data_IF_958140785833
#
_entry.id   IF_958140785833
#
_cell.length_a   1.000
_cell.length_b   1.000
_cell.length_c   1.000
_cell.angle_alpha   90.00
_cell.angle_beta   90.00
_cell.angle_gamma   90.00
#
_symmetry.space_group_name_H-M   'P 1'
#
loop_
_entity.id
_entity.type
_entity.pdbx_description
1 polymer ?
#
# COMPACT_ATOMS: atom_id res chain seq x y z
N UNK A 1 -1.04 3.45 -21.28
CA UNK A 1 -2.86 4.03 -21.48
C UNK A 1 -2.31 5.33 -22.01
N UNK A 2 -2.36 5.84 -23.11
CA UNK A 2 -2.72 6.87 -23.72
C UNK A 2 -4.23 7.75 -22.85
N UNK A 3 -4.15 8.17 -22.49
CA UNK A 3 -5.70 8.95 -21.76
C UNK A 3 -5.61 9.77 -22.70
N UNK A 4 -6.58 9.72 -23.35
CA UNK A 4 -6.98 11.22 -24.59
C UNK A 4 -6.68 12.40 -23.24
N UNK A 5 -7.07 12.64 -22.34
CA UNK A 5 -6.77 13.59 -21.18
C UNK A 5 -5.81 13.37 -20.25
N UNK A 6 -4.47 13.68 -20.30
CA UNK A 6 -3.76 13.39 -19.27
C UNK A 6 -3.89 13.92 -18.23
N UNK A 7 -4.52 15.05 -17.64
CA UNK A 7 -5.24 15.85 -16.26
C UNK A 7 -6.14 14.37 -15.80
N UNK A 8 -6.81 13.20 -16.63
CA UNK A 8 -7.13 12.48 -15.87
C UNK A 8 -6.55 11.32 -15.35
N UNK A 9 -5.54 11.08 -15.76
CA UNK A 9 -4.28 10.29 -15.62
C UNK A 9 -3.80 10.98 -14.54
N UNK A 10 -3.43 12.21 -14.53
CA UNK A 10 -2.81 12.50 -13.05
C UNK A 10 -3.54 12.92 -11.81
N UNK A 11 -4.67 12.97 -11.78
CA UNK A 11 -5.62 13.19 -11.08
C UNK A 11 -6.50 11.68 -10.58
N UNK A 12 -6.07 10.52 -11.01
CA UNK A 12 -6.08 9.11 -11.09
C UNK A 12 -4.60 8.83 -10.40
N UNK A 13 -3.66 9.21 -10.86
CA UNK A 13 -2.63 8.48 -10.07
C UNK A 13 -2.16 9.11 -8.81
N UNK A 14 -2.81 10.32 -8.45
CA UNK A 14 -2.94 11.54 -7.09
C UNK A 14 -4.03 10.52 -6.49
N UNK A 15 -5.11 10.29 -6.59
CA UNK A 15 -6.07 9.67 -5.87
C UNK A 15 -5.92 8.73 -5.43
N UNK A 16 -5.45 7.49 -6.28
CA UNK A 16 -4.96 5.88 -6.39
C UNK A 16 -3.49 6.05 -5.69
N UNK A 17 -2.63 6.97 -5.33
CA UNK A 17 -1.53 7.10 -4.42
C UNK A 17 -1.95 7.64 -2.65
N UNK A 18 -3.02 8.49 -2.95
CA UNK A 18 -3.58 8.85 -1.70
C UNK A 18 -4.43 7.56 -0.93
N UNK A 19 -5.07 7.08 -1.86
CA UNK A 19 -6.23 5.82 -0.98
C UNK A 19 -5.12 4.78 -0.89
N UNK A 20 -3.86 4.26 -1.75
CA UNK A 20 -2.64 3.35 -1.18
C UNK A 20 -1.97 3.81 0.09
N UNK A 21 -1.39 5.13 0.29
CA UNK A 21 -1.08 5.84 1.57
C UNK A 21 -1.74 6.12 2.45
N UNK A 22 -3.36 6.01 2.56
CA UNK A 22 -3.94 6.19 3.64
C UNK A 22 -3.93 4.90 3.94
N UNK A 23 -4.44 3.84 3.23
CA UNK A 23 -4.58 2.19 3.75
C UNK A 23 -3.51 1.96 4.00
N UNK A 24 -2.30 1.95 3.74
CA UNK A 24 -0.87 0.72 3.91
C UNK A 24 -0.04 1.77 5.46
N UNK A 25 -1.26 3.30 5.70
CA UNK A 25 -0.47 3.60 6.95
C UNK A 25 -1.74 2.81 8.13
N UNK A 26 -3.20 3.27 7.31
CA UNK A 26 -3.89 2.23 8.94
C UNK A 26 -3.58 1.02 9.02
N UNK A 27 -3.16 0.29 8.11
CA UNK A 27 -2.92 -0.97 8.25
C UNK A 27 -1.82 -1.11 8.96
N UNK A 28 -0.55 -0.52 9.30
CA UNK A 28 0.53 -0.47 10.12
C UNK A 28 0.00 0.24 11.22
N UNK A 29 -0.97 0.82 11.82
CA UNK A 29 -1.18 1.60 13.00
C UNK A 29 -2.31 0.31 13.54
N UNK A 30 -2.98 0.30 13.23
CA UNK A 30 -4.02 -1.11 13.33
C UNK A 30 -3.17 -2.62 13.71
N UNK A 31 -2.21 -2.90 12.85
CA UNK A 31 -0.97 -3.80 13.61
C UNK A 31 -0.64 -3.47 14.75
N UNK A 32 -0.17 -2.23 14.93
CA UNK A 32 0.62 -1.83 15.72
C UNK A 32 -0.06 -1.70 17.24
N UNK A 33 -1.62 -1.45 16.76
CA UNK A 33 -2.24 -1.32 17.92
C UNK A 33 -2.78 -2.91 18.34
N UNK A 34 -2.70 -3.80 17.25
CA UNK A 34 -3.03 -5.26 17.59
C UNK A 34 -2.17 -5.32 18.65
N UNK A 35 -0.81 -5.78 18.21
CA UNK A 35 0.58 -5.82 18.79
C UNK A 35 0.62 -5.62 20.31
N UNK A 36 0.22 -3.77 20.44
CA UNK A 36 0.01 -3.28 21.84
C UNK A 36 -1.11 -3.74 23.00
N UNK A 37 -2.17 -4.22 22.45
CA UNK A 37 -3.20 -4.96 22.93
C UNK A 37 -2.63 -6.40 23.32
N UNK A 38 -1.63 -6.73 21.86
CA UNK A 38 -1.52 -8.40 22.91
C UNK A 38 -0.06 -8.60 23.63
N UNK A 39 0.66 -7.33 23.90
CA UNK A 39 2.02 -7.19 25.05
C UNK A 39 0.93 -7.01 26.11
N UNK A 40 0.07 -6.27 26.02
CA UNK A 40 -0.91 -5.75 27.06
C UNK A 40 -1.56 -6.81 27.94
N UNK A 41 -3.01 -7.94 27.17
CA UNK A 41 -3.13 -8.99 28.22
C UNK A 41 -2.20 -9.88 28.15
N UNK A 42 -1.15 -10.40 27.42
CA UNK A 42 -0.33 -11.57 27.88
C UNK A 42 0.14 -10.97 29.59
N UNK A 43 0.31 -9.64 30.05
CA UNK A 43 1.16 -8.93 31.16
C UNK A 43 0.22 -8.77 32.03
N UNK A 44 -1.09 -8.78 31.79
CA UNK A 44 -2.11 -8.92 32.86
C UNK A 44 -2.49 -10.12 33.11
N UNK A 45 -2.03 -11.06 32.46
CA UNK A 45 -2.72 -12.86 33.19
C UNK A 45 -4.26 -13.34 32.84
N UNK A 46 -4.90 -12.02 32.59
CA UNK A 46 -6.17 -11.90 31.73
C UNK A 46 -6.02 -13.00 30.47
N UNK A 47 -6.62 -14.05 30.16
CA UNK A 47 -6.84 -14.02 28.39
C UNK A 47 -7.18 -15.72 28.33
N UNK A 48 -8.64 -15.78 27.42
CA UNK A 48 -8.78 -16.73 26.79
C UNK A 48 -8.60 -16.45 25.55
N UNK A 49 -8.26 -17.72 24.42
CA UNK A 49 -7.14 -17.89 23.35
C UNK A 49 -8.47 -17.28 22.59
N UNK A 50 -10.05 -17.16 23.12
CA UNK A 50 -10.69 -17.05 22.16
C UNK A 50 -11.12 -15.48 21.58
N UNK A 51 -10.86 -14.79 22.84
CA UNK A 51 -10.74 -13.06 23.31
C UNK A 51 -9.28 -12.46 21.95
N UNK A 52 -8.72 -13.27 22.20
CA UNK A 52 -7.26 -13.11 21.37
C UNK A 52 -7.95 -12.98 19.63
N UNK A 53 -8.22 -14.57 19.26
CA UNK A 53 -8.38 -14.41 18.19
C UNK A 53 -9.62 -13.76 17.50
N UNK A 54 -10.69 -13.29 18.63
CA UNK A 54 -11.84 -12.49 18.34
C UNK A 54 -11.18 -11.15 18.14
N UNK A 55 -10.55 -10.46 18.80
CA UNK A 55 -9.89 -9.28 18.85
C UNK A 55 -9.34 -9.30 17.19
N UNK A 56 -8.32 -9.88 16.62
CA UNK A 56 -7.57 -9.84 15.68
C UNK A 56 -8.56 -10.36 15.03
N UNK A 57 -9.46 -11.00 14.91
CA UNK A 57 -10.82 -11.36 13.70
C UNK A 57 -11.26 -9.42 13.71
N UNK A 58 -11.82 -8.75 14.52
CA UNK A 58 -12.27 -7.48 14.20
C UNK A 58 -11.27 -6.51 13.49
N UNK A 59 -10.00 -6.57 14.29
CA UNK A 59 -9.26 -5.79 13.45
C UNK A 59 -8.51 -5.86 11.64
N UNK A 60 -8.79 -7.11 11.69
CA UNK A 60 -8.64 -7.68 10.00
C UNK A 60 -9.57 -7.22 9.74
N UNK A 61 -11.42 -7.90 9.56
CA UNK A 61 -12.39 -6.73 9.31
C UNK A 61 -12.54 -5.65 8.63
N UNK A 62 -12.18 -5.01 9.99
CA UNK A 62 -12.12 -3.24 9.77
C UNK A 62 -11.31 -2.77 9.13
N UNK A 63 -10.09 -3.29 9.02
CA UNK A 63 -9.13 -3.44 8.24
C UNK A 63 -9.08 -3.27 6.41
N UNK A 64 -10.33 -4.53 6.43
CA UNK A 64 -10.61 -4.94 4.93
C UNK A 64 -11.75 -3.90 3.96
N UNK A 65 -12.60 -3.76 5.42
CA UNK A 65 -13.87 -2.53 5.18
C UNK A 65 -13.13 -0.96 5.34
N UNK A 66 -12.26 -0.68 5.40
CA UNK A 66 -11.16 0.75 5.53
C UNK A 66 -11.19 0.29 4.13
N UNK A 67 -9.98 -0.44 4.02
CA UNK A 67 -9.26 -0.49 2.28
C UNK A 67 -10.16 -0.44 1.23
N UNK A 68 -11.74 -1.50 1.48
CA UNK A 68 -12.73 -1.46 0.26
C UNK A 68 -13.20 0.21 0.08
N UNK A 69 -13.42 0.79 1.18
CA UNK A 69 -14.11 1.62 1.39
C UNK A 69 -13.61 3.16 1.03
N UNK A 70 -12.26 2.91 1.16
CA UNK A 70 -11.44 4.10 -0.10
C UNK A 70 -11.11 3.80 -1.22
N UNK A 71 -10.97 2.28 -1.39
CA UNK A 71 -10.70 2.04 -3.08
C UNK A 71 -11.63 2.28 -3.78
N UNK A 72 -13.39 1.85 -3.21
CA UNK A 72 -14.33 2.49 -4.16
C UNK A 72 -14.65 3.63 -4.41
N UNK A 73 -14.15 4.53 -2.95
CA UNK A 73 -14.09 5.95 -3.29
C UNK A 73 -13.03 6.75 -3.82
N UNK A 74 -11.99 5.84 -4.48
CA UNK A 74 -10.81 6.27 -5.52
C UNK A 74 -11.31 5.98 -7.02
N UNK A 75 -12.07 5.01 -6.88
CA UNK A 75 -12.82 4.35 -7.94
C UNK A 75 -13.86 4.65 -8.70
N UNK A 76 -14.76 5.53 -7.86
CA UNK A 76 -16.36 5.80 -8.36
C UNK A 76 -15.68 7.82 -8.31
N UNK A 77 -14.94 8.80 -7.28
CA UNK A 77 -14.41 9.65 -7.82
C UNK A 77 -13.56 10.18 -9.06
N UNK A 78 -12.48 8.98 -9.45
CA UNK A 78 -11.81 9.13 -10.86
C UNK A 78 -13.15 8.47 -11.99
N UNK A 79 -13.84 7.79 -11.99
CA UNK A 79 -14.74 7.22 -13.24
C UNK A 79 -15.49 8.74 -13.40
N UNK A 80 -15.99 9.31 -12.77
CA UNK A 80 -17.18 10.17 -12.86
C UNK A 80 -16.48 11.06 -13.78
N UNK A 81 -15.32 11.22 -13.81
CA UNK A 81 -15.10 12.33 -14.89
C UNK A 81 -14.47 11.86 -16.47
N UNK A 82 -14.81 10.17 -16.59
CA UNK A 82 -14.20 9.37 -17.75
C UNK A 82 -15.22 9.81 -18.47
N UNK A 83 -15.53 9.79 -20.05
CA UNK A 83 -16.32 9.63 -21.45
C UNK A 83 -16.45 7.92 -21.01
N UNK A 84 -17.65 7.75 -21.80
CA UNK A 84 -18.02 6.27 -21.56
C UNK A 84 -17.18 5.08 -22.28
N UNK A 85 -16.52 5.75 -23.02
CA UNK A 85 -15.48 4.41 -23.92
C UNK A 85 -14.04 4.91 -23.39
N UNK A 86 -13.74 5.91 -22.48
CA UNK A 86 -12.54 5.89 -21.47
C UNK A 86 -12.69 4.76 -20.05
N UNK A 87 -14.08 5.05 -19.63
CA UNK A 87 -14.29 4.44 -18.74
C UNK A 87 -14.54 2.68 -18.72
N UNK A 88 -15.04 2.68 -20.20
CA UNK A 88 -14.85 0.96 -20.55
C UNK A 88 -14.00 0.62 -21.05
N UNK A 89 -12.76 0.92 -21.17
CA UNK A 89 -11.44 0.44 -21.47
C UNK A 89 -10.63 0.78 -19.90
N UNK A 90 -10.67 1.44 -18.92
CA UNK A 90 -10.06 1.70 -18.13
C UNK A 90 -10.34 -0.01 -16.81
N UNK A 91 -12.45 0.32 -16.71
CA UNK A 91 -12.52 -0.72 -16.33
C UNK A 91 -12.58 -2.42 -16.66
N UNK A 92 -12.13 -2.49 -17.80
CA UNK A 92 -11.49 -3.79 -18.20
C UNK A 92 -10.06 -4.29 -18.00
N UNK A 93 -9.31 -2.82 -18.16
CA UNK A 93 -7.88 -2.89 -17.54
C UNK A 93 -8.02 -3.30 -16.06
N UNK A 94 -8.43 -2.65 -15.26
CA UNK A 94 -8.61 -2.53 -13.74
C UNK A 94 -9.05 -4.13 -13.60
N UNK A 95 -10.30 -4.91 -14.15
CA UNK A 95 -10.35 -6.35 -13.93
C UNK A 95 -9.10 -7.15 -14.35
N UNK A 96 -8.68 -6.88 -15.27
CA UNK A 96 -7.36 -7.21 -15.86
C UNK A 96 -6.38 -7.56 -14.46
N UNK A 97 -5.64 -6.26 -14.39
CA UNK A 97 -5.18 -6.03 -13.06
C UNK A 97 -5.39 -6.77 -11.63
N UNK A 98 -6.46 -6.62 -11.97
CA UNK A 98 -7.07 -7.23 -10.58
C UNK A 98 -6.63 -9.05 -10.10
N UNK A 99 -7.17 -9.61 -11.70
CA UNK A 99 -6.74 -10.97 -11.87
C UNK A 99 -5.50 -11.00 -11.46
N UNK A 100 -4.64 -10.24 -12.03
CA UNK A 100 -3.19 -10.25 -12.19
C UNK A 100 -2.41 -10.18 -11.36
N UNK A 101 -3.20 -9.33 -9.91
CA UNK A 101 -2.78 -9.23 -9.10
C UNK A 101 -2.99 -10.22 -8.08
N UNK A 102 -4.55 -10.28 -8.06
CA UNK A 102 -4.97 -12.23 -7.21
C UNK A 102 -3.79 -13.06 -7.08
N UNK A 103 -3.53 -13.43 -8.68
CA UNK A 103 -3.28 -14.61 -8.89
C UNK A 103 -1.29 -14.60 -8.30
N UNK A 104 -0.83 -13.13 -8.70
CA UNK A 104 0.38 -12.76 -8.15
C UNK A 104 0.59 -12.95 -6.76
N UNK A 105 -0.68 -12.61 -6.04
CA UNK A 105 -0.40 -12.13 -4.63
C UNK A 105 -0.41 -13.83 -4.38
N UNK A 106 -1.08 -14.82 -4.55
CA UNK A 106 -1.05 -16.36 -4.31
C UNK A 106 -0.19 -16.39 -4.77
N UNK A 107 0.85 -16.70 -5.72
CA UNK A 107 2.36 -17.26 -6.17
C UNK A 107 3.34 -16.82 -4.95
N UNK A 108 3.46 -15.77 -4.82
CA UNK A 108 4.10 -14.91 -3.66
C UNK A 108 3.92 -15.33 -2.20
N UNK A 109 2.61 -16.81 -2.01
CA UNK A 109 2.08 -16.34 -0.29
C UNK A 109 2.68 -17.82 -1.08
N UNK A 110 2.50 -18.95 -1.83
CA UNK A 110 1.99 -20.04 -1.51
C UNK A 110 3.54 -21.18 -0.92
N UNK A 111 4.72 -20.45 -0.69
CA UNK A 111 5.75 -20.71 0.04
C UNK A 111 5.45 -20.48 1.56
N UNK A 112 4.37 -19.99 2.27
CA UNK A 112 4.44 -20.34 3.43
C UNK A 112 3.15 -21.81 3.66
N UNK A 113 3.04 -21.86 2.73
CA UNK A 113 1.98 -23.34 2.91
C UNK A 113 3.18 -24.71 2.85
N UNK A 114 4.24 -24.42 2.53
CA UNK A 114 5.42 -25.52 2.58
C UNK A 114 6.34 -25.20 3.98
N UNK A 115 6.54 -23.86 4.65
CA UNK A 115 7.15 -23.61 5.53
C UNK A 115 6.62 -24.18 7.17
N UNK A 116 5.50 -24.64 7.13
CA UNK A 116 4.36 -24.91 8.38
C UNK A 116 5.17 -25.50 9.34
N UNK A 117 6.29 -25.65 10.22
CA UNK A 117 7.13 -26.39 11.07
C UNK A 117 8.36 -25.48 12.03
N UNK A 118 9.15 -24.69 10.83
CA UNK A 118 10.03 -23.54 11.22
C UNK A 118 9.77 -22.43 11.84
N UNK A 119 10.67 -21.90 12.67
CA UNK A 119 11.36 -20.02 13.12
C UNK A 119 10.97 -19.06 11.71
N UNK A 120 11.12 -19.60 10.78
CA UNK A 120 11.60 -19.20 9.31
C UNK A 120 10.21 -18.46 8.63
N UNK A 121 9.20 -19.11 9.13
CA UNK A 121 7.50 -18.71 9.00
C UNK A 121 7.13 -17.38 8.14
N UNK A 122 7.56 -16.77 9.68
CA UNK A 122 7.03 -15.30 10.04
C UNK A 122 8.50 -14.27 9.37
N UNK A 123 9.77 -15.13 8.94
CA UNK A 123 10.42 -14.23 8.10
C UNK A 123 10.13 -14.54 6.71
N UNK A 124 9.76 -15.31 5.90
CA UNK A 124 9.05 -15.97 4.73
C UNK A 124 7.58 -14.65 4.64
N UNK A 125 6.92 -14.55 5.38
CA UNK A 125 5.82 -13.54 5.53
C UNK A 125 6.54 -11.95 4.69
N UNK A 126 7.57 -11.88 5.40
CA UNK A 126 8.11 -10.78 4.60
C UNK A 126 8.77 -11.29 3.25
N UNK A 127 9.57 -11.98 2.85
CA UNK A 127 8.96 -12.38 1.18
C UNK A 127 7.67 -12.24 0.34
N UNK A 128 6.96 -13.09 1.29
CA UNK A 128 5.25 -12.94 0.48
C UNK A 128 5.21 -11.59 0.81
N UNK A 129 5.29 -10.32 1.80
CA UNK A 129 4.97 -9.25 1.33
C UNK A 129 5.29 -8.14 0.50
N UNK A 130 6.79 -8.38 -0.03
CA UNK A 130 7.54 -8.00 -0.59
C UNK A 130 7.46 -8.16 -2.43
N UNK A 131 7.04 -9.84 -2.37
CA UNK A 131 6.35 -10.17 -3.54
C UNK A 131 4.94 -9.35 -4.23
N UNK A 132 4.19 -9.25 -2.86
CA UNK A 132 3.00 -9.00 -2.75
C UNK A 132 3.10 -7.17 -3.66
N UNK A 133 3.91 -6.18 -2.86
CA UNK A 133 4.48 -4.60 -3.39
C UNK A 133 5.11 -5.05 -5.05
N UNK A 134 5.75 -6.01 -5.21
CA UNK A 134 6.51 -6.28 -6.35
C UNK A 134 5.25 -6.12 -7.51
N UNK A 135 4.41 -7.24 -7.56
CA UNK A 135 3.08 -7.62 -8.11
C UNK A 135 2.41 -6.31 -8.21
N UNK A 136 2.14 -5.69 -7.22
CA UNK A 136 1.17 -4.33 -7.48
C UNK A 136 2.09 -3.15 -7.80
N UNK A 137 3.27 -3.13 -7.82
CA UNK A 137 4.42 -1.70 -9.11
C UNK A 137 4.23 -2.54 -10.12
N UNK A 138 4.52 -4.26 -10.58
CA UNK A 138 4.67 -4.25 -11.60
C UNK A 138 3.00 -4.15 -12.68
N UNK A 139 2.27 -4.85 -11.77
CA UNK A 139 0.55 -4.45 -12.41
C UNK A 139 0.99 -2.81 -13.10
N UNK A 140 1.17 -2.04 -11.70
CA UNK A 140 0.58 -0.65 -12.10
C UNK A 140 1.60 0.01 -13.47
N UNK A 141 2.86 -0.93 -13.31
CA UNK A 141 3.45 -0.08 -14.16
C UNK A 141 3.18 -1.06 -16.00
N UNK A 142 2.65 -2.14 -15.66
CA UNK A 142 2.46 -2.49 -17.39
C UNK A 142 0.72 -2.28 -17.20
N UNK A 143 -0.01 -2.22 -16.51
CA UNK A 143 -1.37 -2.23 -17.17
C UNK A 143 -1.80 -0.35 -17.28
N UNK A 144 -1.14 0.26 -16.73
CA UNK A 144 -1.57 1.75 -16.15
C UNK A 144 -0.33 2.52 -17.20
N UNK A 145 0.55 2.15 -16.90
CA UNK A 145 1.60 2.76 -17.27
C UNK A 145 2.45 4.02 -16.19
N UNK A 146 1.82 3.94 -15.33
CA UNK A 146 2.36 4.26 -14.06
C UNK A 146 3.45 3.81 -12.85
N UNK A 147 4.52 4.67 -13.08
CA UNK A 147 5.04 4.23 -11.84
C UNK A 147 5.32 4.76 -10.38
N UNK A 148 5.10 3.45 -9.26
CA UNK A 148 4.72 4.22 -7.98
C UNK A 148 5.99 3.37 -7.01
N UNK A 149 7.21 4.18 -7.22
CA UNK A 149 8.40 3.94 -6.67
C UNK A 149 8.30 3.85 -5.30
N UNK A 150 7.72 4.39 -4.58
CA UNK A 150 7.14 3.79 -3.13
C UNK A 150 6.77 2.27 -2.91
N UNK A 151 5.55 1.71 -4.23
CA UNK A 151 5.83 0.06 -3.85
C UNK A 151 7.53 -0.63 -4.25
N UNK A 152 7.92 -0.03 -5.42
CA UNK A 152 9.05 -0.02 -5.47
C UNK A 152 10.21 -0.65 -4.03
N UNK A 153 10.56 0.93 -3.62
CA UNK A 153 11.07 0.68 -2.48
C UNK A 153 10.12 -0.70 -1.26
N UNK A 154 9.39 -0.50 -0.86
CA UNK A 154 8.38 -1.56 0.46
C UNK A 154 9.00 -2.58 -0.29
N UNK A 155 9.06 -3.18 -1.56
CA UNK A 155 9.26 -4.36 -2.12
C UNK A 155 10.81 -4.64 -1.38
N UNK A 156 11.55 -3.71 -2.10
CA UNK A 156 13.05 -3.99 -1.83
C UNK A 156 13.67 -3.66 0.01
N UNK A 157 13.07 -3.57 0.81
CA UNK A 157 13.29 -3.03 2.11
C UNK A 157 12.75 -4.30 2.62
N UNK A 158 11.25 -5.26 2.10
CA UNK A 158 11.03 -6.57 2.58
C UNK A 158 11.85 -7.53 2.26
N UNK A 159 12.39 -7.41 1.47
CA UNK A 159 13.37 -8.38 0.78
C UNK A 159 14.32 -8.44 1.55
N UNK A 160 15.41 -6.83 1.50
CA UNK A 160 16.38 -6.62 2.49
C UNK A 160 16.40 -7.17 3.96
N UNK A 161 14.96 -6.83 4.30
CA UNK A 161 14.81 -7.66 5.81
C UNK A 161 14.55 -8.89 5.71
N UNK A 162 14.02 -9.66 4.25
CA UNK A 162 13.80 -10.98 4.78
C UNK A 162 15.26 -11.58 4.50
N UNK A 163 15.92 -11.33 3.69
CA UNK A 163 17.40 -12.08 3.75
C UNK A 163 18.03 -11.77 4.58
N UNK A 164 18.48 -10.82 5.61
CA UNK A 164 19.20 -10.31 6.84
C UNK A 164 18.60 -10.84 7.55
N UNK A 165 17.11 -11.43 8.12
CA UNK A 165 16.55 -12.07 8.99
C UNK A 165 16.84 -13.45 8.46
N UNK A 166 17.16 -14.24 7.26
CA UNK A 166 17.44 -15.53 7.59
C UNK A 166 18.52 -16.05 7.39
N UNK A 167 19.64 -14.72 6.93
CA UNK A 167 21.01 -15.04 7.42
C UNK A 167 21.10 -15.33 8.53
N UNK A 168 20.60 -14.47 9.65
CA UNK A 168 21.07 -14.42 10.96
C UNK A 168 20.16 -15.71 11.62
N UNK A 169 19.20 -15.78 11.09
CA UNK A 169 18.52 -17.07 12.36
C UNK A 169 19.17 -18.37 11.47
N UNK A 170 20.11 -18.62 10.62
CA UNK A 170 20.33 -20.06 10.14
C UNK A 170 21.98 -19.83 10.66
N UNK A 171 22.41 -18.73 10.77
CA UNK A 171 24.03 -18.68 11.58
C UNK A 171 23.69 -18.80 12.75
N UNK A 172 22.45 -18.62 13.71
CA UNK A 172 22.53 -18.32 15.02
C UNK A 172 22.64 -19.83 15.91
N UNK A 173 23.77 -19.77 16.84
CA UNK A 173 23.81 -20.97 17.59
C UNK A 173 22.58 -20.89 18.74
N UNK A 174 22.05 -20.09 19.35
CA UNK A 174 20.92 -20.10 19.92
C UNK A 174 19.41 -21.24 20.02
N UNK A 175 19.09 -21.06 21.17
CA UNK A 175 17.66 -22.02 21.04
C UNK A 175 16.76 -21.66 20.07
N UNK A 176 15.87 -22.81 19.42
CA UNK A 176 14.96 -22.92 18.44
C UNK A 176 14.27 -21.75 19.14
N UNK A 177 13.36 -21.81 19.91
CA UNK A 177 12.55 -20.88 20.90
C UNK A 177 12.74 -19.37 20.81
N UNK A 178 14.22 -19.36 21.41
CA UNK A 178 14.88 -18.08 21.36
C UNK A 178 14.54 -17.37 19.74
N UNK A 179 14.87 -18.36 18.62
CA UNK A 179 15.13 -18.37 17.27
C UNK A 179 13.70 -17.61 16.62
N UNK A 180 12.61 -18.66 17.16
CA UNK A 180 11.36 -18.12 17.10
C UNK A 180 10.70 -17.05 17.86
N UNK A 181 10.99 -16.48 18.46
CA UNK A 181 10.80 -14.81 19.39
C UNK A 181 11.19 -13.85 18.58
N UNK A 182 12.38 -14.04 18.12
CA UNK A 182 13.20 -13.41 17.17
C UNK A 182 12.77 -13.13 16.08
N UNK A 183 12.31 -14.25 14.65
CA UNK A 183 11.89 -13.94 14.03
C UNK A 183 10.38 -13.59 13.83
N UNK A 184 9.72 -13.46 14.68
CA UNK A 184 8.25 -12.88 14.91
C UNK A 184 8.51 -11.70 14.76
N UNK A 185 9.44 -11.35 15.94
CA UNK A 185 9.38 -9.71 16.11
C UNK A 185 10.14 -9.02 15.33
N UNK A 186 11.01 -9.94 14.70
CA UNK A 186 11.50 -8.52 13.02
C UNK A 186 10.60 -8.91 12.03
N UNK A 187 9.96 -10.17 11.96
CA UNK A 187 8.74 -9.97 10.61
C UNK A 187 7.81 -8.50 11.36
N UNK A 188 7.24 -8.67 12.64
CA UNK A 188 6.20 -7.67 12.58
C UNK A 188 6.74 -6.51 12.97
N UNK A 189 7.88 -6.26 13.06
CA UNK A 189 8.07 -4.68 13.57
C UNK A 189 8.84 -4.33 11.98
N UNK A 190 9.05 -4.68 11.23
CA UNK A 190 9.29 -5.06 9.67
C UNK A 190 8.45 -4.50 9.27
N UNK A 191 6.82 -5.19 9.52
CA UNK A 191 5.56 -5.36 8.71
C UNK A 191 5.18 -3.31 9.14
N UNK A 192 4.89 -3.41 10.36
CA UNK A 192 5.14 -2.04 10.61
C UNK A 192 5.65 -0.57 10.24
N UNK A 193 7.05 -0.97 10.03
CA UNK A 193 7.99 0.17 9.98
C UNK A 193 7.71 0.12 8.58
N UNK A 194 7.79 -0.55 7.51
CA UNK A 194 7.85 -0.56 6.24
C UNK A 194 6.81 -0.15 6.01
N UNK A 195 5.42 -0.53 5.99
CA UNK A 195 4.02 -0.06 5.18
C UNK A 195 3.74 1.21 5.94
N UNK A 196 4.41 1.53 7.29
CA UNK A 196 4.09 2.61 7.66
C UNK A 196 5.01 3.71 6.93
N UNK A 197 6.26 3.72 7.01
CA UNK A 197 6.64 4.71 5.71
C UNK A 197 6.55 4.67 4.46
N UNK A 198 6.04 3.81 4.09
CA UNK A 198 5.77 3.81 2.30
C UNK A 198 4.47 4.26 2.55
N UNK A 199 3.54 3.93 3.30
CA UNK A 199 2.34 4.69 3.50
C UNK A 199 2.05 6.23 3.62
N UNK A 200 2.94 7.08 4.04
CA UNK A 200 3.65 8.10 4.46
C UNK A 200 4.11 8.96 3.05
N UNK A 201 4.71 8.08 2.31
CA UNK A 201 5.86 8.77 1.32
C UNK A 201 4.74 8.77 0.05
N UNK A 202 3.85 7.66 0.49
CA UNK A 202 2.73 7.79 -0.45
C UNK A 202 1.66 9.21 -0.49
N UNK A 203 1.61 9.49 0.69
CA UNK A 203 0.60 10.74 0.78
C UNK A 203 1.49 11.93 0.59
N UNK A 204 2.65 12.33 1.30
CA UNK A 204 3.44 13.13 0.87
C UNK A 204 3.63 13.51 -0.60
N UNK A 205 3.95 12.67 -1.54
CA UNK A 205 4.18 12.39 -2.97
C UNK A 205 2.45 13.14 -3.69
N UNK A 206 1.76 12.37 -3.20
CA UNK A 206 0.14 12.74 -3.56
C UNK A 206 0.31 14.26 -3.31
N UNK A 207 0.15 14.56 -2.00
CA UNK A 207 0.17 16.29 -1.56
C UNK A 207 1.02 17.13 -2.59
N UNK A 208 2.37 16.61 -2.95
CA UNK A 208 3.25 17.34 -3.48
C UNK A 208 2.43 17.40 -5.32
N UNK A 209 2.18 16.83 -5.53
CA UNK A 209 1.59 16.06 -6.96
C UNK A 209 0.52 17.21 -6.81
N UNK A 210 -0.69 17.15 -6.03
CA UNK A 210 -2.15 18.09 -5.41
C UNK A 210 -1.18 19.89 -5.66
N UNK A 211 0.24 19.88 -4.92
CA UNK A 211 0.28 21.36 -4.95
C UNK A 211 0.59 21.98 -6.43
N UNK A 212 1.47 21.18 -6.63
CA UNK A 212 1.78 21.17 -8.60
C UNK A 212 0.52 21.67 -9.18
N UNK A 213 -0.59 20.73 -9.22
CA UNK A 213 -1.50 20.93 -9.96
C UNK A 213 -2.13 22.60 -9.14
N UNK A 214 -2.58 22.57 -8.01
CA UNK A 214 -2.70 23.86 -7.93
C UNK A 214 -2.46 25.27 -8.50
N UNK A 215 -0.50 25.35 -8.25
CA UNK A 215 0.31 26.12 -8.52
C UNK A 215 -0.12 26.04 -10.28
N UNK A 216 -0.44 25.10 -10.86
CA UNK A 216 -0.55 25.58 -12.19
C UNK A 216 -1.79 26.04 -12.76
N UNK A 217 -2.68 25.93 -12.22
CA UNK A 217 -4.52 26.54 -12.13
C UNK A 217 -3.96 27.83 -12.01
N UNK A 218 -3.60 27.97 -10.88
CA UNK A 218 -3.04 29.73 -10.16
C UNK A 218 -2.68 30.50 -10.88
N UNK A 219 -1.69 30.08 -11.85
CA UNK A 219 -1.05 30.97 -12.96
C UNK A 219 -1.82 30.71 -14.07
N UNK A 220 -2.31 29.93 -14.40
CA UNK A 220 -3.40 30.04 -15.39
C UNK A 220 -4.21 31.15 -15.45
N UNK A 221 -4.94 31.64 -14.23
CA UNK A 221 -5.93 32.56 -13.66
C UNK A 221 -5.28 33.66 -13.79
N UNK A 222 -4.10 33.98 -13.04
CA UNK A 222 -3.55 34.96 -13.00
C UNK A 222 -2.98 35.53 -14.00
N UNK A 223 -2.40 34.53 -15.10
CA UNK A 223 -2.29 34.78 -16.73
C UNK A 223 -3.46 35.37 -17.46
N UNK A 224 -4.77 34.66 -17.55
CA UNK A 224 -5.73 35.30 -17.72
C UNK A 224 -6.44 36.70 -17.71
N UNK A 225 -6.47 36.70 -15.90
CA UNK A 225 -6.53 38.21 -15.47
C UNK A 225 -5.81 39.37 -16.34
N UNK A 226 -4.71 39.15 -16.31
CA UNK A 226 -3.81 39.88 -16.81
C UNK A 226 -3.71 40.40 -18.12
N UNK A 227 -3.76 39.46 -19.26
CA UNK A 227 -4.85 39.44 -20.45
C UNK A 227 -6.02 40.44 -20.11
N UNK A 228 -7.34 39.78 -19.26
CA UNK A 228 -8.32 40.81 -19.61
C UNK A 228 -8.08 42.06 -19.27
N UNK A 229 -7.13 42.58 -18.25
CA UNK A 229 -6.94 43.90 -18.14
C UNK A 229 -6.04 44.44 -19.14
N UNK A 230 -5.39 43.92 -19.45
CA UNK A 230 -4.74 44.54 -20.88
C UNK A 230 -5.61 44.57 -22.09
N UNK A 231 -6.53 43.75 -22.26
CA UNK A 231 -7.48 44.11 -23.16
C UNK A 231 -8.40 45.34 -22.69
N UNK A 232 -8.98 45.35 -21.29
CA UNK A 232 -9.51 46.87 -21.15
C UNK A 232 -8.73 48.24 -21.36
N UNK A 233 -7.52 47.84 -21.10
CA UNK A 233 -6.69 49.04 -21.09
C UNK A 233 -6.66 49.95 -22.79
N UNK A 234 -6.87 49.01 -23.75
CA UNK A 234 -7.00 48.99 -25.11
C UNK A 234 -8.19 49.39 -25.30
N UNK A 235 -9.02 49.71 -24.78
CA UNK A 235 -11.02 49.80 -25.20
C UNK A 235 -10.65 51.73 -24.90
#
# INVERSE_FOLDING_TARGET
>A
MDYVRERIRRYWSMTYRKTLGVSLVTFSVVIAIGLSFTVLTRSLAVTSYLNYLAFWAVIIIAGILIFLANLSTSHTSTVRYMREDEHRIHSRRTGAWMVFTVIGVLVFFLPLLFTGSSYLEPVTLLFSLGGAFLVGWAGISFFFRQRYHELAIGWVAFWIMFAFASIELNNSTVSIASKSYFSVYVAIMSIVIITGFVGLAFLFNSANESMREFKSVMERIEADESKMAARKRRK
#
